data_IF_939599014840
#
_entry.id   IF_939599014840
#
_cell.length_a   1.000
_cell.length_b   1.000
_cell.length_c   1.000
_cell.angle_alpha   90.00
_cell.angle_beta   90.00
_cell.angle_gamma   90.00
#
_symmetry.space_group_name_H-M   'P 1'
#
loop_
_entity.id
_entity.type
_entity.pdbx_description
1 polymer ?
#
# COMPACT_ATOMS: atom_id res chain seq x y z
N UNK A 1 3.92 3.32 -14.09
CA UNK A 1 3.82 4.33 -12.78
C UNK A 1 3.15 3.35 -12.13
N UNK A 2 3.04 4.09 -10.01
CA UNK A 2 2.62 3.68 -9.56
C UNK A 2 0.89 3.95 -8.99
N UNK A 3 0.14 3.66 -9.67
CA UNK A 3 -1.17 3.72 -8.91
C UNK A 3 -1.36 4.22 -7.92
N UNK A 4 -1.21 3.68 -6.81
CA UNK A 4 -1.14 4.31 -5.17
C UNK A 4 -0.81 5.36 -5.16
N UNK A 5 0.56 6.20 -5.85
CA UNK A 5 1.20 7.23 -5.85
C UNK A 5 0.62 8.57 -6.33
N UNK A 6 0.21 8.26 -7.35
CA UNK A 6 -0.22 9.10 -8.45
C UNK A 6 -1.61 9.05 -8.51
N UNK A 7 -2.49 8.09 -8.76
CA UNK A 7 -3.36 8.46 -8.93
C UNK A 7 -4.64 8.34 -7.38
N UNK A 8 -4.45 8.17 -5.99
CA UNK A 8 -5.26 8.12 -5.10
C UNK A 8 -4.53 9.34 -4.36
N UNK A 9 -5.60 10.54 -4.24
CA UNK A 9 -5.42 11.56 -3.76
C UNK A 9 -5.44 11.95 -2.15
N UNK A 10 -5.88 10.44 -1.49
CA UNK A 10 -5.80 10.15 -0.21
C UNK A 10 -4.46 10.56 0.35
N UNK A 11 -3.20 10.09 -0.63
CA UNK A 11 -1.90 9.81 -0.23
C UNK A 11 -0.72 11.11 -0.33
N UNK A 12 -1.67 11.92 -1.39
CA UNK A 12 -1.00 13.35 -1.76
C UNK A 12 -0.55 14.11 0.02
N UNK A 13 0.32 14.80 0.26
CA UNK A 13 0.67 15.58 1.12
C UNK A 13 1.13 14.84 2.25
N UNK A 14 0.91 13.70 1.76
CA UNK A 14 1.59 12.88 3.57
C UNK A 14 3.34 12.25 3.34
N UNK A 15 4.06 12.18 4.30
CA UNK A 15 4.99 12.09 4.33
C UNK A 15 4.97 9.89 4.49
N UNK A 16 5.68 9.69 3.62
CA UNK A 16 5.44 8.64 2.63
C UNK A 16 6.94 7.80 2.70
N UNK A 17 6.89 6.71 2.92
CA UNK A 17 8.42 5.61 3.15
C UNK A 17 8.44 4.77 1.89
N UNK A 18 8.81 4.69 0.74
CA UNK A 18 8.49 4.29 0.00
C UNK A 18 9.78 2.73 -0.41
N UNK A 19 9.16 1.54 -0.34
CA UNK A 19 10.49 0.09 -0.81
C UNK A 19 10.08 -0.17 -2.14
N UNK A 20 10.99 -0.28 -3.15
CA UNK A 20 10.84 -0.92 -4.19
C UNK A 20 12.08 -1.56 -4.59
N UNK A 21 12.35 -1.62 -6.12
CA UNK A 21 13.32 -1.99 -6.96
C UNK A 21 13.67 -0.84 -7.92
N UNK A 22 14.90 -1.27 -8.15
CA UNK A 22 15.11 -0.10 -9.56
C UNK A 22 15.61 -0.81 -10.73
N UNK A 23 15.43 -1.12 -11.50
CA UNK A 23 15.96 -1.72 -12.81
C UNK A 23 17.24 -0.75 -13.20
N UNK A 24 18.13 -1.82 -13.71
CA UNK A 24 19.32 -1.60 -14.17
C UNK A 24 19.52 -0.53 -15.22
N UNK A 25 20.34 0.46 -15.48
CA UNK A 25 20.30 1.39 -16.57
C UNK A 25 18.74 2.01 -16.82
N UNK A 26 17.74 2.24 -16.22
CA UNK A 26 16.98 2.81 -16.54
C UNK A 26 16.77 3.25 -15.14
N UNK A 27 15.88 4.44 -14.87
CA UNK A 27 15.08 5.28 -13.99
C UNK A 27 13.79 5.09 -13.44
N UNK A 28 13.68 3.41 -14.02
CA UNK A 28 12.58 2.75 -13.47
C UNK A 28 12.83 2.50 -11.67
N UNK A 29 11.66 3.24 -10.87
CA UNK A 29 11.46 2.52 -9.63
C UNK A 29 10.51 1.77 -9.59
N UNK A 30 10.14 0.40 -9.60
CA UNK A 30 8.71 -0.35 -9.09
C UNK A 30 8.89 -0.31 -7.40
N UNK A 31 7.33 0.34 -7.01
CA UNK A 31 7.42 0.52 -5.75
C UNK A 31 6.42 -0.91 -5.51
N UNK A 32 7.53 -1.61 -4.01
CA UNK A 32 6.80 -2.57 -3.80
C UNK A 32 5.82 -2.73 -2.11
N UNK A 33 6.54 -1.56 -1.95
CA UNK A 33 5.59 -1.04 -0.14
C UNK A 33 5.48 0.31 0.09
N UNK A 34 4.81 0.96 0.87
CA UNK A 34 3.81 2.02 0.67
C UNK A 34 3.79 2.43 2.31
N UNK A 35 5.03 2.92 2.90
CA UNK A 35 4.31 3.60 4.21
C UNK A 35 3.88 4.94 4.55
N UNK A 36 3.31 4.89 5.53
CA UNK A 36 3.06 6.68 5.58
C UNK A 36 3.01 6.96 7.47
N UNK A 37 4.16 7.99 7.57
CA UNK A 37 4.36 8.50 9.06
C UNK A 37 3.33 9.29 9.53
N UNK A 38 2.78 8.78 10.76
CA UNK A 38 1.92 9.92 11.61
C UNK A 38 2.46 10.10 12.64
N UNK A 39 2.92 11.20 13.02
CA UNK A 39 2.96 11.60 14.90
C UNK A 39 4.06 10.84 15.11
N UNK A 40 5.24 10.77 14.02
CA UNK A 40 6.50 9.34 14.25
C UNK A 40 6.22 8.03 13.89
N UNK A 41 5.08 7.77 14.21
CA UNK A 41 4.59 6.37 13.92
C UNK A 41 4.35 5.66 12.76
N UNK A 42 4.82 4.79 11.88
CA UNK A 42 5.03 4.16 10.66
C UNK A 42 3.85 3.47 10.72
N UNK A 43 3.27 3.33 9.88
CA UNK A 43 2.07 2.91 9.09
C UNK A 43 1.88 2.58 7.58
N UNK A 44 2.10 0.99 8.26
CA UNK A 44 2.16 0.28 6.66
C UNK A 44 0.57 0.40 5.69
N UNK A 45 1.13 0.69 4.55
CA UNK A 45 -0.49 1.64 3.85
C UNK A 45 -0.65 0.36 2.76
N UNK A 46 -1.71 -0.03 2.45
CA UNK A 46 -2.20 -1.14 1.60
C UNK A 46 -3.46 -1.14 1.22
N UNK A 47 -4.02 -1.48 0.47
CA UNK A 47 -5.57 -1.84 -0.38
C UNK A 47 -5.99 -3.35 0.01
N UNK A 48 -7.63 -3.20 0.47
CA UNK A 48 -7.88 -4.38 1.06
C UNK A 48 -9.29 -4.45 0.18
N UNK A 49 -9.42 -5.44 0.17
CA UNK A 49 -10.77 -6.06 -0.07
C UNK A 49 -11.49 -7.00 1.10
N UNK A 50 -12.30 -6.29 1.42
CA UNK A 50 -12.95 -6.78 3.12
C UNK A 50 -14.20 -8.71 2.46
N UNK A 51 -14.27 -8.26 1.42
CA UNK A 51 -15.07 -9.80 0.51
C UNK A 51 -14.29 -10.67 0.60
N UNK A 52 -13.18 -10.51 0.16
CA UNK A 52 -11.58 -11.50 -0.47
C UNK A 52 -10.70 -11.92 0.53
N UNK A 53 -10.61 -10.91 1.37
CA UNK A 53 -9.91 -10.52 2.30
C UNK A 53 -8.18 -10.79 2.15
N UNK A 54 -8.09 -10.41 0.96
CA UNK A 54 -6.51 -9.83 0.25
C UNK A 54 -6.41 -8.88 0.21
N UNK A 55 -4.63 -8.16 0.34
CA UNK A 55 -4.36 -7.19 0.06
C UNK A 55 -4.16 -7.02 -1.25
N UNK A 56 -3.80 -5.35 -1.95
CA UNK A 56 -3.20 -5.13 -2.90
C UNK A 56 -2.45 -3.57 -2.89
N UNK A 57 -1.45 -3.85 -3.53
CA UNK A 57 -0.56 -2.07 -3.23
C UNK A 57 -1.21 -1.10 -4.32
N UNK A 58 -2.20 -1.48 -5.21
CA UNK A 58 -2.87 -0.40 -5.87
C UNK A 58 -4.46 0.10 -5.61
N UNK A 59 -5.09 1.02 -5.61
CA UNK A 59 -6.30 1.20 -5.45
C UNK A 59 -7.12 0.36 -7.17
N UNK A 60 -7.97 0.38 -7.28
CA UNK A 60 -9.17 -0.12 -8.27
C UNK A 60 -10.36 -1.51 -8.04
N UNK A 61 -10.72 -2.17 -8.94
CA UNK A 61 -11.76 -2.98 -8.57
C UNK A 61 -10.34 -4.43 -7.80
N UNK A 62 -11.38 -5.03 -6.84
CA UNK A 62 -11.05 -6.55 -6.75
C UNK A 62 -10.84 -7.17 -7.88
N UNK A 63 -9.77 -7.97 -7.86
CA UNK A 63 -9.31 -9.08 -9.30
C UNK A 63 -10.44 -10.40 -8.92
N UNK A 64 -10.89 -10.58 -7.64
CA UNK A 64 -11.64 -11.35 -7.68
C UNK A 64 -12.92 -11.72 -7.54
N UNK A 65 -13.80 -10.94 -7.04
CA UNK A 65 -14.74 -10.46 -7.04
C UNK A 65 -15.31 -8.48 -7.86
N UNK A 66 -14.30 -7.81 -8.30
CA UNK A 66 -14.71 -6.73 -8.61
C UNK A 66 -15.18 -5.73 -7.66
N UNK A 67 -15.21 -5.78 -6.64
CA UNK A 67 -16.08 -4.88 -5.90
C UNK A 67 -14.19 -3.87 -5.19
N UNK A 68 -15.28 -3.10 -4.66
CA UNK A 68 -13.88 -1.40 -4.42
C UNK A 68 -13.29 -1.96 -2.94
N UNK A 69 -11.48 -1.80 -3.35
CA UNK A 69 -10.90 -1.62 -1.97
C UNK A 69 -11.34 -0.95 -1.25
N UNK A 70 -10.64 -0.96 -0.18
CA UNK A 70 -10.62 0.13 1.04
C UNK A 70 -8.92 0.62 1.21
N UNK A 71 -8.48 1.57 1.46
CA UNK A 71 -7.46 1.90 1.75
C UNK A 71 -7.19 1.99 3.35
N UNK A 72 -5.77 1.39 3.92
CA UNK A 72 -6.32 0.44 5.31
C UNK A 72 -4.39 0.73 5.45
N UNK A 73 -4.65 1.73 6.61
CA UNK A 73 -3.63 1.56 7.51
C UNK A 73 -3.10 0.85 8.66
N UNK A 74 -2.01 0.73 9.22
CA UNK A 74 -1.65 -0.29 10.03
C UNK A 74 -0.53 0.04 10.60
N UNK A 75 -0.44 0.29 11.85
CA UNK A 75 1.26 0.31 12.05
C UNK A 75 2.06 -0.67 11.84
N UNK A 76 3.30 -0.31 11.48
CA UNK A 76 4.06 -1.70 11.30
C UNK A 76 4.86 -1.80 12.27
N UNK A 77 5.42 -2.68 12.55
CA UNK A 77 6.27 -4.07 12.98
C UNK A 77 4.83 -4.91 13.82
N UNK A 78 4.30 -4.58 14.36
CA UNK A 78 2.88 -5.70 14.84
C UNK A 78 3.27 -6.81 13.75
N UNK A 79 4.03 -7.89 14.33
CA UNK A 79 4.08 -9.26 13.84
C UNK A 79 2.35 -9.48 13.98
N UNK A 80 1.71 -10.29 12.77
CA UNK A 80 0.52 -10.72 12.90
C UNK A 80 0.97 -12.31 13.50
N UNK A 81 0.79 -12.23 15.02
CA UNK A 81 0.69 -13.73 15.26
C UNK A 81 -0.43 -14.11 14.93
N UNK A 82 -0.37 -15.41 14.35
CA UNK A 82 -1.51 -15.84 14.15
C UNK A 82 -2.47 -16.06 15.30
N UNK A 83 -3.29 -15.86 15.09
CA UNK A 83 -4.50 -15.84 15.84
C UNK A 83 -5.15 -16.94 15.86
N UNK A 84 -4.74 -17.95 17.10
CA UNK A 84 -4.99 -19.69 17.01
C UNK A 84 -7.02 -19.42 17.31
#
# INVERSE_FOLDING_TARGET
RSLALFDDPRLRGRELIVKGRVFPKTQVLEVTFIQSVRKGVVHDVFYYCDICVIKFLAPGPCVCCHEPVVLMEKPAGKKNTPVD
#
